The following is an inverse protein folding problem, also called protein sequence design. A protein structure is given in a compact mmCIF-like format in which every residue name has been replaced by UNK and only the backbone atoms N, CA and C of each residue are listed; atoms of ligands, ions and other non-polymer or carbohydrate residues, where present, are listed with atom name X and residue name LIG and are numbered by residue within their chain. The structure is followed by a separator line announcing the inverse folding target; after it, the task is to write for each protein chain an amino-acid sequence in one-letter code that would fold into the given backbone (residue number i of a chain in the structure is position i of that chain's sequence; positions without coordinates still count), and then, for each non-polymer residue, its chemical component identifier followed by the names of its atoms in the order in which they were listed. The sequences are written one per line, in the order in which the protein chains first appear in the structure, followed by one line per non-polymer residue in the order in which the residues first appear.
data_IF_488209639280
#
_entry.id   IF_488209639280
#
_cell.length_a   1.000
_cell.length_b   1.000
_cell.length_c   1.000
_cell.angle_alpha   90.00
_cell.angle_beta   90.00
_cell.angle_gamma   90.00
#
_symmetry.space_group_name_H-M   'P 1'
#
loop_
_entity.id
_entity.type
_entity.pdbx_description
1 polymer ?
#
# COMPACT_ATOMS: atom_id res chain seq x y z
N UNK A 1 -12.57 0.44 10.38
CA UNK A 1 -12.03 0.93 9.41
C UNK A 1 -10.58 0.81 9.42
N UNK A 2 -9.74 -0.57 8.57
CA UNK A 2 -8.54 -0.56 8.93
C UNK A 2 -7.77 0.32 7.67
N UNK A 3 -8.08 1.47 7.99
CA UNK A 3 -7.70 2.08 6.35
C UNK A 3 -5.41 2.48 6.91
N UNK A 4 -4.99 2.74 5.21
CA UNK A 4 -3.68 2.32 4.91
C UNK A 4 -3.34 3.96 5.15
N UNK A 5 -2.16 4.17 6.37
CA UNK A 5 -1.60 5.07 6.98
C UNK A 5 0.02 5.12 6.17
N UNK A 6 0.16 5.62 5.09
CA UNK A 6 1.48 6.14 4.39
C UNK A 6 2.26 6.96 5.07
N UNK A 7 3.71 6.25 5.65
CA UNK A 7 4.86 6.93 6.15
C UNK A 7 5.88 6.76 4.81
N UNK A 8 6.37 8.37 5.22
CA UNK A 8 7.49 8.53 4.55
C UNK A 8 9.24 8.21 5.13
N UNK A 9 9.86 7.23 4.46
CA UNK A 9 11.10 6.83 5.10
C UNK A 9 12.48 8.08 4.48
N UNK A 10 12.97 8.93 5.72
CA UNK A 10 13.83 9.90 5.89
C UNK A 10 15.36 9.42 5.41
N UNK A 11 15.42 8.48 5.36
CA UNK A 11 17.27 7.82 5.05
C UNK A 11 17.35 7.19 4.05
N UNK A 12 15.97 6.95 2.88
CA UNK A 12 16.36 6.31 1.73
C UNK A 12 16.41 6.82 0.79
N UNK A 13 17.50 6.59 -0.23
CA UNK A 13 18.00 7.10 -1.59
C UNK A 13 16.88 6.74 -2.23
N UNK A 14 15.76 7.21 -2.60
CA UNK A 14 14.62 6.79 -3.44
C UNK A 14 13.83 7.44 -2.18
N UNK A 15 12.71 8.13 -2.77
CA UNK A 15 11.39 8.59 -2.07
C UNK A 15 10.53 7.35 -1.71
N UNK A 16 10.31 7.27 -0.54
CA UNK A 16 9.72 5.54 -0.45
C UNK A 16 8.91 5.96 1.06
N UNK A 17 7.64 5.35 0.36
CA UNK A 17 6.43 5.06 2.08
C UNK A 17 6.32 4.05 2.13
N UNK A 18 6.56 3.50 3.34
CA UNK A 18 5.41 2.36 4.21
C UNK A 18 4.16 2.45 3.79
N UNK A 19 3.55 1.49 3.67
CA UNK A 19 1.77 1.47 4.05
C UNK A 19 1.60 0.39 5.26
N UNK A 20 1.26 1.29 6.38
CA UNK A 20 0.65 0.42 7.22
C UNK A 20 -1.26 0.40 7.89
N UNK A 21 -0.98 -0.56 8.08
CA UNK A 21 -2.53 -0.55 9.15
C UNK A 21 -2.81 -1.22 10.10
N UNK A 22 -2.65 -0.24 11.15
CA UNK A 22 -2.17 -0.43 12.45
C UNK A 22 -0.46 -0.99 12.95
N UNK A 23 -0.71 -2.41 13.48
CA UNK A 23 0.94 -1.90 13.78
C UNK A 23 1.76 -3.33 12.31
N UNK A 24 0.65 -3.33 11.22
CA UNK A 24 0.97 -4.09 10.08
C UNK A 24 1.90 -2.88 8.81
N UNK A 25 3.08 -3.60 8.73
CA UNK A 25 3.33 -3.34 7.30
C UNK A 25 2.59 -4.06 5.95
N UNK A 26 1.86 -3.15 5.39
CA UNK A 26 1.29 -3.90 4.39
C UNK A 26 1.98 -3.66 2.98
N UNK A 27 2.73 -2.72 2.48
CA UNK A 27 3.55 -2.47 1.46
C UNK A 27 4.19 -1.09 1.32
N UNK A 28 4.28 -1.03 0.25
CA UNK A 28 5.27 0.27 -0.03
C UNK A 28 5.04 1.14 -1.61
N UNK A 29 5.23 2.05 -1.23
CA UNK A 29 5.91 2.69 -2.58
C UNK A 29 6.83 3.39 -2.60
N UNK A 30 7.81 3.34 -4.11
CA UNK A 30 8.70 3.55 -4.32
C UNK A 30 8.92 4.52 -5.73
N UNK A 31 9.47 6.29 -5.54
CA UNK A 31 9.76 6.92 -6.66
C UNK A 31 10.25 6.23 -7.39
N UNK A 32 9.85 5.71 -8.73
CA UNK A 32 11.21 5.52 -10.06
C UNK A 32 12.17 6.60 -10.52
N UNK A 33 11.13 7.28 -10.71
CA UNK A 33 11.57 8.30 -11.81
C UNK A 33 10.68 9.52 -11.14
N UNK A 34 10.94 10.74 -11.07
CA UNK A 34 10.70 12.40 -10.51
C UNK A 34 10.73 13.05 -11.13
N UNK A 35 10.89 13.05 -12.71
CA UNK A 35 10.49 13.43 -14.09
C UNK A 35 9.30 13.95 -14.08
N UNK A 36 8.69 15.34 -14.17
CA UNK A 36 7.26 15.31 -14.22
C UNK A 36 6.55 14.91 -15.81
N UNK A 37 7.67 15.04 -17.11
CA UNK A 37 7.43 13.97 -18.11
C UNK A 37 7.36 12.77 -18.12
N UNK A 38 8.32 12.19 -17.40
CA UNK A 38 8.28 10.40 -17.25
C UNK A 38 7.82 10.26 -15.30
N UNK A 39 7.21 10.77 -14.95
CA UNK A 39 6.93 9.91 -13.33
C UNK A 39 6.53 9.28 -13.39
N UNK A 40 7.55 8.25 -12.72
CA UNK A 40 6.84 6.50 -12.66
C UNK A 40 6.69 6.02 -10.85
N UNK A 41 5.90 5.51 -10.43
CA UNK A 41 6.33 5.39 -9.20
C UNK A 41 5.80 3.83 -8.89
N UNK A 42 6.44 2.92 -8.57
CA UNK A 42 6.23 1.19 -8.11
C UNK A 42 5.50 1.41 -6.90
N UNK A 43 4.46 0.47 -6.37
CA UNK A 43 3.99 0.28 -5.49
C UNK A 43 4.08 -1.15 -5.56
N UNK A 44 3.96 -2.16 -4.15
CA UNK A 44 3.68 -3.20 -3.68
C UNK A 44 3.03 -3.78 -2.47
N UNK A 45 2.15 -4.57 -2.56
CA UNK A 45 1.78 -5.21 -1.40
C UNK A 45 2.65 -6.23 -1.51
N UNK A 46 2.25 -7.00 0.27
CA UNK A 46 3.55 -8.49 0.34
C UNK A 46 3.21 -8.88 1.75
N UNK A 47 1.86 -9.92 1.56
CA UNK A 47 1.21 -10.02 2.56
C UNK A 47 1.91 -11.33 2.77
N UNK A 48 2.62 -12.15 3.61
CA UNK A 48 3.07 -13.49 3.60
C UNK A 48 2.04 -14.03 5.02
N UNK A 49 0.80 -13.82 5.15
CA UNK A 49 -0.18 -14.46 6.65
C UNK A 49 -1.11 -15.28 5.91
N UNK A 50 -0.93 -16.60 7.26
CA UNK A 50 -1.34 -17.88 6.84
C UNK A 50 -0.71 -18.60 6.10
N UNK A 51 -1.44 -19.38 5.06
CA UNK A 51 -0.73 -20.79 3.93
C UNK A 51 -0.41 -20.56 2.26
N UNK A 52 -0.98 -19.04 1.62
CA UNK A 52 -0.64 -18.60 0.79
C UNK A 52 -0.66 -17.46 0.78
N UNK A 53 0.35 -16.64 0.20
CA UNK A 53 1.31 -15.44 0.55
C UNK A 53 0.03 -14.51 -0.95
N UNK A 54 -0.21 -13.66 -0.39
CA UNK A 54 -0.40 -12.27 -1.23
C UNK A 54 0.05 -11.52 -1.63
N UNK A 55 0.29 -11.36 -3.31
CA UNK A 55 1.55 -10.46 -3.63
C UNK A 55 0.64 -9.88 -4.55
N UNK A 56 0.81 -8.54 -4.79
CA UNK A 56 0.37 -7.67 -5.51
C UNK A 56 1.14 -6.44 -6.30
N UNK A 57 1.36 -6.08 -7.06
CA UNK A 57 2.31 -4.60 -7.51
C UNK A 57 2.51 -4.25 -8.60
N UNK A 58 2.77 -3.42 -9.10
CA UNK A 58 3.11 -2.53 -10.69
C UNK A 58 3.95 -1.51 -10.33
N UNK A 59 3.39 -0.42 -11.40
CA UNK A 59 3.69 1.05 -11.70
C UNK A 59 2.80 1.75 -11.99
N UNK A 60 2.80 2.69 -11.60
CA UNK A 60 2.05 3.85 -11.44
C UNK A 60 2.75 4.76 -12.42
N UNK A 61 1.90 6.45 -12.76
CA UNK A 61 2.10 7.54 -13.27
C UNK A 61 2.55 8.86 -12.33
N UNK A 62 1.83 8.18 -11.19
CA UNK A 62 2.24 9.31 -9.81
C UNK A 62 1.89 8.71 -9.04
N UNK A 63 2.22 9.21 -7.75
CA UNK A 63 2.58 9.02 -6.37
C UNK A 63 0.92 8.24 -5.49
N UNK A 64 0.13 9.36 -6.49
CA UNK A 64 -1.31 9.24 -5.91
C UNK A 64 -2.38 8.17 -6.32
N UNK A 65 -1.83 7.46 -7.59
CA UNK A 65 -2.37 6.65 -8.20
C UNK A 65 -1.65 5.06 -7.40
N UNK A 66 -0.31 5.07 -6.82
CA UNK A 66 0.43 4.03 -6.76
C UNK A 66 -0.21 4.09 -5.23
N UNK A 67 -0.83 4.93 -4.48
CA UNK A 67 -1.80 4.78 -3.71
C UNK A 67 -2.83 4.14 -3.67
N UNK A 68 -3.57 4.47 -4.83
CA UNK A 68 -5.08 4.08 -5.08
C UNK A 68 -4.80 2.45 -5.22
N UNK A 69 -3.81 2.25 -6.33
CA UNK A 69 -3.73 0.76 -6.56
C UNK A 69 -3.64 0.01 -5.19
N UNK A 70 -2.49 0.62 -4.08
CA UNK A 70 -2.44 -0.30 -3.16
C UNK A 70 -3.00 -0.36 -2.27
N UNK A 71 -4.20 0.97 -1.98
CA UNK A 71 -5.79 0.71 -1.36
C UNK A 71 -6.26 -0.60 -1.49
N UNK A 72 -6.69 -0.40 -3.00
CA UNK A 72 -7.57 -1.27 -3.71
C UNK A 72 -6.81 -2.77 -3.51
N UNK A 73 -5.40 -3.26 -3.74
CA UNK A 73 -5.00 -4.49 -3.26
C UNK A 73 -5.30 -5.14 -1.75
N UNK A 74 -5.26 -3.67 -1.05
CA UNK A 74 -5.62 -4.05 0.56
C UNK A 74 -6.90 -4.49 0.38
N UNK A 75 -7.96 -3.87 0.06
CA UNK A 75 -9.32 -4.16 -0.08
C UNK A 75 -9.47 -5.45 -0.51
N UNK A 76 -9.23 -5.91 -1.66
CA UNK A 76 -8.94 -7.25 -2.52
C UNK A 76 -8.30 -8.10 -1.39
N UNK A 77 -7.03 -7.61 -0.41
CA UNK A 77 -6.87 -8.56 0.22
C UNK A 77 -7.75 -9.05 1.91
N UNK A 78 -8.47 -7.85 1.81
CA UNK A 78 -9.27 -8.10 3.64
C UNK A 78 -10.89 -9.19 2.65
N UNK A 79 -10.97 -8.85 1.68
CA UNK A 79 -11.86 -9.60 0.78
C UNK A 79 -11.53 -11.42 1.14
N UNK A 80 -10.26 -11.33 0.20
CA UNK A 80 -9.63 -12.85 0.26
C UNK A 80 -10.07 -13.50 1.63
N UNK A 81 -9.28 -12.64 2.63
CA UNK A 81 -8.94 -12.84 4.08
C UNK A 81 -10.55 -13.19 4.58
N UNK A 82 -11.60 -12.60 4.14
CA UNK A 82 -13.15 -12.93 4.66
C UNK A 82 -13.18 -11.78 5.64
N UNK A 83 -12.06 -10.97 6.05
CA UNK A 83 -12.73 -9.38 6.76
C UNK A 83 -13.46 -8.77 6.34
N UNK A 84 -14.46 -8.15 7.48
CA UNK A 84 -15.36 -7.03 6.87
C UNK A 84 -14.48 -6.06 8.03
N UNK A 85 -14.50 -4.43 7.32
CA UNK A 85 -14.57 -3.11 8.26
C UNK A 85 -15.61 -3.49 8.96
N UNK A 86 -15.58 -3.50 10.52
CA UNK A 86 -16.70 -2.99 11.65
C UNK A 86 -16.88 -1.38 11.27
N UNK A 87 -18.14 -1.34 11.20
CA UNK A 87 -18.77 0.11 11.05
C UNK A 87 -17.92 0.54 12.62
N UNK A 88 -17.30 2.38 12.30
CA UNK A 88 -17.35 2.70 14.17
C UNK A 88 -18.13 2.17 15.35
N UNK A 89 -18.06 1.41 16.37
CA UNK A 89 -18.32 1.62 17.34
C UNK A 89 -18.34 2.53 18.06
N UNK A 90 -19.16 3.29 17.79
CA UNK A 90 -18.86 4.78 18.45
C UNK A 90 -18.99 4.50 20.32
N UNK A 91 -18.16 4.98 21.01
CA UNK A 91 -18.15 4.87 22.69
C UNK A 91 -19.49 5.03 23.05
#
# INVERSE_FOLDING_TARGET
MAALVYTRLQDHPRETYFATSGALIVGRIDCISADPATEQWGWGMSLDIGALPFRRGGVAGSRSEAAACLDEAWEQWKHWAGLRDLDVIEP
#
